data_IF_863051429312
#
_entry.id   IF_863051429312
#
_cell.length_a   1.000
_cell.length_b   1.000
_cell.length_c   1.000
_cell.angle_alpha   90.00
_cell.angle_beta   90.00
_cell.angle_gamma   90.00
#
_symmetry.space_group_name_H-M   'P 1'
#
loop_
_entity.id
_entity.type
_entity.pdbx_description
1 polymer ?
#
# COMPACT_ATOMS: atom_id res chain seq x y z
N UNK A 1 9.13 8.70 -7.08
CA UNK A 1 9.12 10.10 -7.51
C UNK A 1 7.95 10.61 -6.69
N UNK A 2 7.98 12.63 -6.47
CA UNK A 2 6.86 13.02 -5.39
C UNK A 2 5.53 13.03 -6.14
N UNK A 3 5.48 12.77 -7.27
CA UNK A 3 4.13 12.84 -8.44
C UNK A 3 3.52 11.61 -8.23
N UNK A 4 4.19 10.19 -7.90
CA UNK A 4 3.40 9.06 -7.58
C UNK A 4 3.25 8.61 -6.47
N UNK A 5 4.35 9.28 -5.66
CA UNK A 5 3.57 9.78 -3.95
C UNK A 5 2.26 10.06 -3.93
N UNK A 6 2.07 11.43 -4.24
CA UNK A 6 0.82 12.40 -4.51
C UNK A 6 -0.81 11.33 -5.08
N UNK A 7 0.23 10.79 -6.48
CA UNK A 7 -1.02 10.22 -6.61
C UNK A 7 -1.43 8.86 -6.49
N UNK A 8 -0.52 7.94 -5.26
CA UNK A 8 -1.18 6.87 -4.38
C UNK A 8 -2.24 7.34 -3.20
N UNK A 9 -1.87 8.39 -2.76
CA UNK A 9 -2.69 9.39 -1.58
C UNK A 9 -4.07 9.61 -1.90
N UNK A 10 -3.82 10.40 -3.03
CA UNK A 10 -5.01 10.96 -3.28
C UNK A 10 -5.85 10.12 -3.84
N UNK A 11 -5.56 9.08 -5.01
CA UNK A 11 -6.34 7.69 -5.49
C UNK A 11 -6.92 7.07 -4.15
N UNK A 12 -6.44 6.61 -3.62
CA UNK A 12 -6.55 6.45 -1.47
C UNK A 12 -7.79 7.13 -1.14
N UNK A 13 -7.34 8.18 -0.91
CA UNK A 13 -8.45 9.27 0.04
C UNK A 13 -9.55 9.22 -1.28
N UNK A 14 -9.86 9.51 -2.36
CA UNK A 14 -11.06 9.55 -2.85
C UNK A 14 -11.55 8.43 -3.36
N UNK A 15 -10.87 7.27 -3.62
CA UNK A 15 -11.92 5.86 -3.38
C UNK A 15 -12.43 5.61 -2.01
N UNK A 16 -11.39 6.06 -1.38
CA UNK A 16 -12.23 5.51 0.05
C UNK A 16 -13.80 7.13 0.35
N UNK A 17 -13.15 8.11 0.15
CA UNK A 17 -14.25 9.14 0.40
C UNK A 17 -15.65 9.50 -0.18
N UNK A 18 -15.25 8.53 -1.54
CA UNK A 18 -16.75 7.99 -1.97
C UNK A 18 -17.30 6.70 -1.65
N UNK A 19 -16.33 5.17 -1.64
CA UNK A 19 -16.43 4.09 -1.79
C UNK A 19 -16.45 3.73 -0.10
N UNK A 20 -15.86 4.06 0.50
CA UNK A 20 -15.57 3.67 1.68
C UNK A 20 -16.13 4.25 3.37
N UNK A 21 -14.67 4.60 4.04
CA UNK A 21 -15.45 4.92 5.49
C UNK A 21 -15.54 6.57 5.13
N UNK A 22 -14.98 6.85 4.68
CA UNK A 22 -14.77 8.28 4.45
C UNK A 22 -13.09 8.37 5.22
N UNK A 23 -12.48 8.06 6.20
CA UNK A 23 -11.05 7.52 6.83
C UNK A 23 -10.44 6.88 5.99
N UNK A 24 -9.21 7.75 5.43
CA UNK A 24 -8.31 6.97 4.94
C UNK A 24 -7.36 6.24 6.06
N UNK A 25 -7.08 4.76 5.49
CA UNK A 25 -6.13 3.86 6.51
C UNK A 25 -4.93 3.49 5.70
N UNK A 26 -4.28 3.14 6.57
CA UNK A 26 -2.50 2.94 5.64
C UNK A 26 -3.00 1.52 5.02
N UNK A 27 -3.86 0.98 5.40
CA UNK A 27 -4.22 -0.89 4.64
C UNK A 27 -4.16 -0.61 3.13
N UNK A 28 -4.94 0.84 2.58
CA UNK A 28 -5.70 1.31 1.51
C UNK A 28 -4.61 1.55 0.88
N UNK A 29 -3.60 1.97 1.09
CA UNK A 29 -2.43 2.84 0.39
C UNK A 29 -1.91 2.02 -0.20
N UNK A 30 -1.09 0.55 0.39
CA UNK A 30 -0.77 -0.64 0.12
C UNK A 30 -1.26 -0.82 -1.18
N UNK A 31 -2.98 -0.75 -1.61
CA UNK A 31 -3.29 -1.30 -2.65
C UNK A 31 -3.43 -0.55 -3.65
N UNK A 32 -3.41 0.87 -3.71
CA UNK A 32 -2.98 1.64 -4.98
C UNK A 32 -1.19 1.52 -5.43
N UNK A 33 -0.56 1.05 -4.22
CA UNK A 33 0.83 0.68 -5.01
C UNK A 33 0.69 0.07 -6.09
N UNK A 34 -0.01 -0.65 -6.53
CA UNK A 34 -0.83 -1.56 -7.66
C UNK A 34 -0.78 -0.48 -8.66
N UNK A 35 -0.40 -1.00 -10.10
CA UNK A 35 0.01 0.55 -11.53
C UNK A 35 0.19 1.37 -11.36
N UNK A 36 0.54 2.32 -10.27
CA UNK A 36 1.38 3.24 -10.06
C UNK A 36 3.01 2.89 -9.94
N UNK A 37 3.39 2.25 -9.02
CA UNK A 37 5.09 1.54 -8.39
C UNK A 37 5.14 0.39 -8.95
N UNK A 38 4.14 -0.36 -9.14
CA UNK A 38 4.39 -1.77 -9.43
C UNK A 38 3.68 -2.43 -10.50
N UNK A 39 4.56 -2.88 -11.65
CA UNK A 39 4.12 -2.21 -13.30
C UNK A 39 3.86 -3.75 -13.53
N UNK A 40 2.92 -4.59 -12.64
CA UNK A 40 2.28 -5.89 -13.33
C UNK A 40 3.03 -6.97 -13.53
N UNK A 41 4.75 -6.67 -13.36
CA UNK A 41 5.58 -7.68 -13.89
C UNK A 41 5.77 -8.61 -12.46
N UNK A 42 5.79 -10.13 -12.71
CA UNK A 42 6.23 -11.18 -11.61
C UNK A 42 7.19 -10.72 -10.64
N UNK A 43 8.50 -10.19 -11.57
CA UNK A 43 9.92 -9.92 -10.68
C UNK A 43 9.04 -8.33 -9.31
N UNK A 44 8.58 -7.55 -10.02
CA UNK A 44 8.42 -6.75 -8.86
C UNK A 44 7.56 -6.85 -7.92
N UNK A 45 6.48 -8.29 -8.35
CA UNK A 45 6.19 -8.19 -7.37
C UNK A 45 6.77 -9.03 -5.97
N UNK A 46 7.29 -10.15 -6.67
CA UNK A 46 8.22 -10.82 -6.06
C UNK A 46 9.14 -9.81 -5.02
N UNK A 47 9.62 -8.62 -5.35
CA UNK A 47 10.93 -7.92 -4.93
C UNK A 47 9.97 -7.31 -3.90
N UNK A 48 8.44 -6.59 -3.93
CA UNK A 48 7.82 -5.84 -2.85
C UNK A 48 7.59 -6.60 -1.49
N UNK A 49 7.09 -7.67 -2.11
CA UNK A 49 6.62 -8.72 -1.30
C UNK A 49 7.78 -9.30 -0.19
N UNK A 50 9.15 -9.43 -0.46
CA UNK A 50 10.83 -9.84 -0.02
C UNK A 50 10.57 -8.40 0.79
N UNK A 51 10.56 -7.25 0.30
CA UNK A 51 10.70 -5.95 1.00
C UNK A 51 9.62 -6.00 2.59
N UNK A 52 8.27 -5.97 1.80
CA UNK A 52 7.31 -6.03 3.14
C UNK A 52 7.87 -7.41 4.41
N UNK A 53 8.35 -8.51 3.72
CA UNK A 53 8.51 -9.04 4.78
C UNK A 53 9.44 -8.63 5.72
N UNK A 54 10.54 -7.79 5.36
CA UNK A 54 11.57 -7.56 5.90
C UNK A 54 10.70 -6.03 6.97
N UNK A 55 9.84 -5.39 6.40
CA UNK A 55 9.18 -4.26 7.34
C UNK A 55 8.28 -5.35 7.96
N UNK A 56 7.83 -5.97 7.93
CA UNK A 56 7.12 -6.96 8.89
C UNK A 56 7.64 -7.18 10.20
N UNK A 57 8.92 -7.76 10.08
CA UNK A 57 9.94 -8.18 10.65
C UNK A 57 10.24 -7.01 11.74
N UNK A 58 10.53 -6.01 11.33
CA UNK A 58 11.36 -4.65 11.75
C UNK A 58 9.68 -3.90 12.78
N UNK A 59 9.11 -4.11 11.77
CA UNK A 59 7.93 -2.56 11.89
C UNK A 59 6.27 -3.27 12.98
N UNK A 60 5.93 -4.41 12.60
CA UNK A 60 4.55 -4.61 12.67
C UNK A 60 4.12 -4.66 14.23
N UNK A 61 5.19 -3.70 14.98
CA UNK A 61 4.48 -3.33 16.22
C UNK A 61 3.72 -2.13 16.34
N UNK A 62 4.32 -1.26 15.31
CA UNK A 62 4.03 -0.06 15.24
C UNK A 62 2.89 -0.01 14.45
N UNK A 63 1.57 0.59 15.01
CA UNK A 63 0.26 0.39 14.15
C UNK A 63 -0.09 0.20 12.99
N UNK A 64 -0.04 1.55 12.59
CA UNK A 64 0.06 2.06 10.76
C UNK A 64 0.68 1.22 10.02
N UNK A 65 2.16 0.27 10.14
CA UNK A 65 2.40 -0.06 9.71
C UNK A 65 1.93 -1.88 9.96
N UNK A 66 1.54 -2.23 11.14
CA UNK A 66 0.72 -3.23 11.32
C UNK A 66 -0.84 -3.42 9.74
N UNK A 67 -1.37 -2.55 10.21
CA UNK A 67 -2.21 -1.92 9.11
C UNK A 67 -2.44 -1.58 7.98
N UNK A 68 -1.22 -0.82 7.65
CA UNK A 68 -0.30 -1.18 6.23
C UNK A 68 -0.23 -2.37 5.54
N UNK A 69 0.39 -3.56 6.24
CA UNK A 69 0.69 -4.81 6.05
C UNK A 69 -0.34 -5.87 5.92
N UNK A 70 -1.60 -5.06 6.30
CA UNK A 70 -3.03 -6.19 5.85
C UNK A 70 -3.83 -6.04 4.60
N UNK A 71 -3.01 -5.04 4.14
CA UNK A 71 -3.12 -4.49 2.86
C UNK A 71 -2.63 -5.19 1.72
N UNK A 72 -1.93 -5.95 1.98
CA UNK A 72 -1.11 -7.03 1.08
C UNK A 72 -1.71 -8.31 0.58
N UNK A 73 -3.09 -8.49 0.61
CA UNK A 73 -3.76 -9.14 0.08
C UNK A 73 -4.24 -9.88 -1.46
N UNK A 74 -3.65 -8.88 -2.10
CA UNK A 74 -3.23 -8.83 -3.62
C UNK A 74 -1.41 -9.00 -4.26
N UNK A 75 -1.14 -9.05 -3.58
CA UNK A 75 0.33 -9.40 -4.04
C UNK A 75 0.51 -10.68 -3.43
#
# INVERSE_FOLDING_TARGET
STAEAINVAYSAAAENWYLGSGELQPRQLLRHLRGTVIKDDEDDRKRVKNYLRLVRSKRVKEPEWDDLLQGEQWL
#
